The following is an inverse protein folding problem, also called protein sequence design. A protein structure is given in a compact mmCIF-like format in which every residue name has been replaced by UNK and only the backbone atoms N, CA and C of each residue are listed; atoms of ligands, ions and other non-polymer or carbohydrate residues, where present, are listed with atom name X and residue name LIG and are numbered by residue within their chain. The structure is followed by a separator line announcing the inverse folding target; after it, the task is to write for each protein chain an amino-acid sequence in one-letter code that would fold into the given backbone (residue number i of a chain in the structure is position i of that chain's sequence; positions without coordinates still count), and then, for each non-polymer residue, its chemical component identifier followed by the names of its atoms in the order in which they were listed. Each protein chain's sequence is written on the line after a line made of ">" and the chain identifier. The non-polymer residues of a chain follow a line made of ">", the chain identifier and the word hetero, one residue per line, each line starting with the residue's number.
data_IF_931059453084
#
_entry.id   IF_931059453084
#
_cell.length_a   1.000
_cell.length_b   1.000
_cell.length_c   1.000
_cell.angle_alpha   90.00
_cell.angle_beta   90.00
_cell.angle_gamma   90.00
#
_symmetry.space_group_name_H-M   'P 1'
#
loop_
_entity.id
_entity.type
_entity.pdbx_description
1 polymer ?
#
# COMPACT_ATOMS: atom_id res chain seq x y z
N UNK A 1 -10.63 -7.14 8.99
CA UNK A 1 -9.20 -7.28 8.53
C UNK A 1 -8.70 -8.46 8.40
N UNK A 2 -9.48 -9.98 9.39
CA UNK A 2 -9.34 -10.99 9.49
C UNK A 2 -9.87 -11.72 8.48
N UNK A 3 -10.25 -11.70 7.98
CA UNK A 3 -11.52 -12.73 6.83
C UNK A 3 -10.83 -14.09 6.29
N UNK A 4 -9.69 -13.83 6.33
CA UNK A 4 -8.66 -14.94 5.45
C UNK A 4 -7.63 -14.92 6.24
N UNK A 5 -7.72 -15.49 7.91
CA UNK A 5 -6.91 -16.12 8.58
C UNK A 5 -6.83 -17.20 8.73
N UNK A 6 -6.03 -18.30 7.75
CA UNK A 6 -5.77 -19.57 7.97
C UNK A 6 -6.64 -20.13 6.26
N UNK A 7 -6.26 -18.94 5.18
CA UNK A 7 -6.81 -19.71 3.91
C UNK A 7 -5.71 -19.92 2.68
N UNK A 8 -3.83 -19.83 3.45
CA UNK A 8 -3.04 -20.11 2.81
C UNK A 8 -2.50 -21.25 3.44
N UNK A 9 -2.22 -22.09 2.18
CA UNK A 9 -1.46 -23.42 2.79
C UNK A 9 -0.37 -23.42 2.13
N UNK A 10 0.44 -24.46 2.00
CA UNK A 10 1.68 -25.31 1.24
C UNK A 10 1.62 -26.04 -0.05
N UNK A 11 2.02 -26.11 -0.79
CA UNK A 11 2.06 -27.22 -1.75
C UNK A 11 2.85 -28.18 -1.36
N UNK A 12 2.18 -29.35 -1.00
CA UNK A 12 3.72 -30.56 -0.15
C UNK A 12 4.50 -30.65 -0.62
N UNK A 13 4.59 -30.54 -2.52
CA UNK A 13 5.85 -31.32 -3.10
C UNK A 13 7.05 -29.94 -3.58
N UNK A 14 6.00 -28.74 -3.10
CA UNK A 14 7.35 -27.41 -3.69
C UNK A 14 7.62 -26.70 -2.81
N UNK A 15 6.66 -26.67 -1.53
CA UNK A 15 6.56 -25.43 -0.20
C UNK A 15 6.30 -24.41 -0.95
N UNK A 16 5.48 -24.36 -1.83
CA UNK A 16 4.94 -23.07 -2.41
C UNK A 16 3.55 -22.80 -1.59
N UNK A 17 3.77 -21.38 -1.62
CA UNK A 17 2.29 -20.98 -0.62
C UNK A 17 0.90 -21.24 -2.15
N UNK A 18 0.23 -21.53 -1.38
CA UNK A 18 -1.38 -21.73 -2.40
C UNK A 18 -2.43 -21.04 -1.38
N UNK A 19 -3.68 -21.30 -2.28
CA UNK A 19 -4.77 -21.31 -1.13
C UNK A 19 -5.44 -22.76 -0.77
N UNK A 20 -5.59 -22.60 0.61
CA UNK A 20 -6.28 -23.60 1.39
C UNK A 20 -7.54 -23.96 1.05
N UNK A 21 -7.84 -25.50 -0.33
CA UNK A 21 -8.81 -25.88 -0.78
C UNK A 21 -10.52 -26.08 -0.06
N UNK A 22 -9.62 -26.74 1.79
CA UNK A 22 -11.07 -27.17 1.79
C UNK A 22 -11.16 -25.33 3.24
N UNK A 23 -10.40 -24.84 3.40
CA UNK A 23 -10.72 -23.41 3.85
C UNK A 23 -11.58 -22.70 3.00
N UNK A 24 -11.18 -22.85 1.68
CA UNK A 24 -12.03 -21.98 1.03
C UNK A 24 -13.42 -22.62 0.56
N UNK A 25 -13.81 -23.93 1.04
CA UNK A 25 -15.67 -24.46 1.06
C UNK A 25 -15.96 -24.30 2.03
N UNK A 26 -15.69 -23.04 2.99
CA UNK A 26 -16.79 -22.62 4.21
C UNK A 26 -16.61 -20.84 4.15
N UNK A 27 -15.79 -20.45 2.47
CA UNK A 27 -16.40 -19.42 1.53
C UNK A 27 -16.83 -19.61 0.77
N UNK A 28 -18.49 -18.19 1.01
CA UNK A 28 -19.36 -18.38 -0.10
C UNK A 28 -18.51 -17.96 -0.99
N UNK A 29 -19.45 -18.10 -2.20
CA UNK A 29 -19.04 -18.07 -3.55
C UNK A 29 -18.87 -16.38 -3.62
N UNK A 30 -19.71 -15.41 -3.44
CA UNK A 30 -19.09 -14.06 -3.50
C UNK A 30 -17.95 -13.53 -2.67
N UNK A 31 -18.18 -14.02 -1.78
CA UNK A 31 -16.69 -14.27 -0.62
C UNK A 31 -15.60 -14.38 -1.04
N UNK A 32 -15.17 -15.19 -2.10
CA UNK A 32 -14.34 -16.23 -3.05
C UNK A 32 -13.75 -15.47 -3.99
N UNK A 33 -14.66 -14.36 -4.33
CA UNK A 33 -14.70 -13.50 -5.21
C UNK A 33 -13.74 -11.84 -5.17
N UNK A 34 -14.61 -11.59 -3.92
CA UNK A 34 -13.70 -10.21 -3.05
C UNK A 34 -12.72 -11.21 -2.08
N UNK A 35 -12.05 -12.23 -2.05
CA UNK A 35 -10.79 -12.78 -1.43
C UNK A 35 -9.82 -12.66 -2.68
N UNK A 36 -9.97 -13.12 -3.96
CA UNK A 36 -9.27 -13.34 -4.84
C UNK A 36 -8.94 -12.02 -5.40
N UNK A 37 -9.87 -10.76 -4.88
CA UNK A 37 -9.70 -9.36 -5.71
C UNK A 37 -8.41 -9.02 -4.65
N UNK A 38 -8.84 -9.23 -3.66
CA UNK A 38 -7.95 -8.53 -2.21
C UNK A 38 -6.82 -9.33 -2.09
N UNK A 39 -6.78 -10.46 -2.52
CA UNK A 39 -5.22 -11.29 -2.44
C UNK A 39 -4.38 -10.48 -3.84
N UNK A 40 -5.18 -10.71 -4.55
CA UNK A 40 -4.71 -9.63 -6.06
C UNK A 40 -4.29 -8.35 -5.89
N UNK A 41 -4.68 -7.43 -5.21
CA UNK A 41 -4.26 -6.52 -4.87
C UNK A 41 -2.57 -6.68 -3.92
N UNK A 42 -2.86 -7.29 -2.92
CA UNK A 42 -1.80 -7.71 -1.92
C UNK A 42 -0.35 -8.43 -2.98
N UNK A 43 -0.76 -9.12 -2.92
CA UNK A 43 0.50 -9.77 -4.29
C UNK A 43 0.81 -8.73 -5.34
N UNK A 44 -0.25 -8.04 -5.85
CA UNK A 44 0.32 -7.08 -7.03
C UNK A 44 0.72 -6.11 -6.28
N UNK A 45 0.86 -5.33 -5.36
CA UNK A 45 1.46 -4.19 -4.53
C UNK A 45 3.02 -5.26 -4.17
N UNK A 46 3.36 -6.45 -4.03
CA UNK A 46 4.56 -7.06 -3.38
C UNK A 46 5.04 -7.18 -4.77
N UNK A 47 5.01 -7.57 -5.54
CA UNK A 47 5.38 -7.75 -7.00
C UNK A 47 5.28 -6.29 -7.82
N UNK A 48 4.62 -5.07 -7.37
CA UNK A 48 4.98 -3.82 -7.89
C UNK A 48 6.58 -3.32 -7.41
N UNK A 49 6.51 -3.47 -5.93
CA UNK A 49 7.71 -3.45 -4.75
C UNK A 49 8.85 -4.01 -5.67
N UNK A 50 8.86 -5.36 -5.82
CA UNK A 50 9.98 -6.05 -6.56
C UNK A 50 10.36 -5.58 -7.72
N UNK A 51 9.10 -4.92 -8.85
CA UNK A 51 9.81 -4.66 -9.99
C UNK A 51 10.44 -3.52 -10.00
N UNK A 52 10.39 -2.31 -9.07
CA UNK A 52 10.89 -1.44 -8.91
C UNK A 52 12.61 -1.33 -8.29
N UNK A 53 12.66 -2.16 -7.12
CA UNK A 53 13.70 -2.41 -6.76
C UNK A 53 14.63 -3.34 -7.44
N UNK A 54 14.13 -4.20 -8.33
CA UNK A 54 14.97 -4.86 -9.42
C UNK A 54 15.83 -4.00 -10.49
N UNK A 55 14.70 -2.64 -10.85
CA UNK A 55 15.82 -1.70 -11.62
C UNK A 55 16.43 -0.78 -10.88
N UNK A 56 16.14 -0.42 -9.81
CA UNK A 56 16.68 0.60 -8.58
C UNK A 56 17.11 -0.38 -6.97
N UNK A 57 18.61 -1.40 -6.99
CA UNK A 57 18.30 -1.97 -5.48
C UNK A 57 18.78 -1.35 -4.72
N UNK A 58 18.94 -0.02 -4.40
CA UNK A 58 18.85 1.21 -3.41
C UNK A 58 18.32 1.53 -3.47
N UNK A 59 16.84 1.68 -3.89
CA UNK A 59 15.80 2.67 -3.34
C UNK A 59 15.03 2.28 -2.05
N UNK A 60 14.81 3.47 -1.50
CA UNK A 60 14.31 3.80 -0.02
C UNK A 60 12.80 3.15 -0.03
N UNK A 61 12.18 3.52 0.72
CA UNK A 61 11.02 2.86 1.34
C UNK A 61 10.09 3.14 0.09
N UNK A 62 9.50 2.82 -0.84
CA UNK A 62 8.33 2.52 -1.60
C UNK A 62 6.77 2.28 -1.02
N UNK A 63 5.89 3.34 -1.49
CA UNK A 63 4.68 3.56 -1.21
C UNK A 63 3.83 3.08 -2.04
N UNK A 64 2.77 2.45 -1.99
CA UNK A 64 1.82 2.59 -2.68
C UNK A 64 0.44 3.46 -2.78
N UNK A 65 -0.15 3.99 -3.21
CA UNK A 65 -1.03 5.20 -2.74
C UNK A 65 -2.37 4.77 -3.53
N UNK A 66 -3.38 4.69 -2.96
CA UNK A 66 -4.45 4.29 -3.52
C UNK A 66 -5.02 5.41 -4.69
N UNK A 67 -5.16 5.69 -5.71
CA UNK A 67 -5.39 6.54 -6.97
C UNK A 67 -6.69 6.89 -6.49
N UNK A 68 -7.70 6.38 -6.09
CA UNK A 68 -9.63 6.56 -5.43
C UNK A 68 -8.91 7.71 -4.51
N UNK A 69 -8.30 7.62 -3.50
CA UNK A 69 -7.94 8.44 -2.56
C UNK A 69 -7.01 9.86 -2.89
N UNK A 70 -6.28 9.60 -3.52
CA UNK A 70 -5.45 10.97 -4.12
C UNK A 70 -5.88 11.88 -4.96
N UNK A 71 -7.24 11.45 -5.52
CA UNK A 71 -7.99 11.73 -6.60
C UNK A 71 -9.20 12.28 -6.11
N UNK A 72 -9.68 10.98 -5.02
CA UNK A 72 -11.48 11.85 -4.91
C UNK A 72 -11.41 12.11 -3.67
N UNK A 73 -10.45 12.30 -2.86
CA UNK A 73 -10.33 13.03 -1.59
C UNK A 73 -11.01 14.47 -1.41
N UNK A 74 -11.37 14.77 -2.86
CA UNK A 74 -11.96 16.09 -3.11
C UNK A 74 -10.61 17.20 -3.26
N UNK A 75 -9.74 17.08 -2.81
CA UNK A 75 -8.05 17.97 -2.80
C UNK A 75 -8.01 18.40 -4.40
N UNK A 76 -8.23 17.64 -4.81
CA UNK A 76 -7.33 17.86 -6.62
C UNK A 76 -8.27 18.38 -7.02
N UNK A 77 -8.32 19.63 -7.94
CA UNK A 77 -9.95 20.10 -7.91
C UNK A 77 -10.52 19.79 -9.65
N UNK A 78 -11.85 19.02 -9.93
CA UNK A 78 -12.17 18.73 -11.40
C UNK A 78 -12.56 17.70 -11.46
N UNK A 79 -12.26 16.57 -10.64
CA UNK A 79 -13.01 14.96 -10.99
C UNK A 79 -13.94 14.76 -10.29
N UNK A 80 -15.18 14.68 -11.60
CA UNK A 80 -16.21 13.44 -11.20
C UNK A 80 -16.27 12.04 -11.85
N UNK A 81 -16.64 10.98 -11.06
CA UNK A 81 -15.77 9.64 -11.25
C UNK A 81 -16.52 9.10 -12.50
N UNK A 82 -16.03 9.31 -13.43
CA UNK A 82 -16.12 8.66 -15.01
C UNK A 82 -15.41 7.86 -15.71
N UNK A 83 -16.09 6.67 -15.68
CA UNK A 83 -14.87 5.56 -16.21
C UNK A 83 -14.47 4.47 -15.85
N UNK A 84 -14.23 3.26 -16.26
CA UNK A 84 -13.92 1.88 -15.73
C UNK A 84 -12.30 1.62 -15.75
N UNK A 85 -11.44 2.90 -16.62
CA UNK A 85 -10.27 3.03 -16.56
C UNK A 85 -9.54 3.73 -15.65
N UNK A 86 -9.42 4.05 -14.74
CA UNK A 86 -8.39 4.39 -14.00
C UNK A 86 -6.99 3.35 -13.51
N UNK A 87 -6.27 3.38 -13.50
CA UNK A 87 -5.24 2.39 -12.40
C UNK A 87 -5.22 2.61 -10.83
N UNK A 88 -5.06 1.14 -10.34
CA UNK A 88 -5.62 1.36 -9.21
C UNK A 88 -4.77 2.04 -8.14
N UNK A 89 -3.51 2.40 -8.31
CA UNK A 89 -2.68 2.64 -7.61
C UNK A 89 -1.44 3.46 -8.22
N UNK A 90 -0.70 4.24 -7.55
CA UNK A 90 0.50 5.03 -7.52
C UNK A 90 1.51 4.60 -6.85
N UNK A 91 2.53 4.05 -6.82
CA UNK A 91 3.69 3.77 -6.76
C UNK A 91 4.60 5.42 -6.46
N UNK A 92 5.37 5.44 -5.05
CA UNK A 92 5.75 6.54 -5.04
C UNK A 92 7.05 5.99 -4.23
N UNK A 93 8.42 6.41 -4.60
CA UNK A 93 9.71 6.24 -3.69
C UNK A 93 10.70 7.57 -4.58
N UNK A 94 11.67 7.20 -3.48
CA UNK A 94 12.65 8.75 -3.83
C UNK A 94 13.68 8.18 -4.99
N UNK A 95 13.64 8.89 -5.58
CA UNK A 95 15.39 9.17 -6.56
C UNK A 95 16.22 8.51 -6.35
N UNK A 96 17.14 7.47 -7.01
CA UNK A 96 18.34 7.20 -6.77
C UNK A 96 18.94 8.36 -6.78
N UNK A 97 19.14 8.89 -7.69
CA UNK A 97 20.09 10.57 -7.51
C UNK A 97 20.26 11.71 -6.64
N UNK A 98 18.95 11.96 -6.35
CA UNK A 98 18.62 12.89 -5.27
C UNK A 98 17.02 12.42 -4.11
N UNK A 99 17.24 12.23 -3.07
CA UNK A 99 16.57 11.71 -2.40
C UNK A 99 15.79 12.90 -2.10
N UNK A 100 15.30 13.73 -2.50
CA UNK A 100 14.51 14.57 -1.64
C UNK A 100 13.74 14.93 -2.95
N UNK A 101 13.75 14.02 -4.07
CA UNK A 101 12.84 14.20 -5.51
C UNK A 101 12.28 12.78 -5.30
N UNK A 102 10.99 12.74 -5.60
CA UNK A 102 10.19 11.68 -5.61
C UNK A 102 10.06 11.03 -7.39
N UNK A 103 9.66 9.88 -7.52
CA UNK A 103 9.54 8.96 -8.81
C UNK A 103 7.40 8.67 -8.41
N UNK A 104 7.03 8.70 -9.90
CA UNK A 104 6.13 8.29 -9.14
C UNK A 104 5.70 7.28 -10.75
N UNK A 105 4.92 6.51 -10.13
CA UNK A 105 4.88 5.28 -11.36
C UNK A 105 3.12 4.70 -10.39
N UNK A 106 2.35 4.29 -12.24
CA UNK A 106 1.15 3.82 -11.91
C UNK A 106 1.39 2.29 -11.55
N UNK A 107 0.39 1.73 -10.90
CA UNK A 107 0.13 0.14 -10.59
C UNK A 107 -1.35 0.32 -10.64
N UNK A 108 -1.74 -1.47 -11.99
CA UNK A 108 -2.71 -1.80 -11.98
C UNK A 108 -2.55 -3.16 -11.58
N UNK A 109 -3.71 -3.85 -10.99
CA UNK A 109 -3.67 -4.68 -10.28
C UNK A 109 -4.89 -6.15 -10.06
N UNK A 110 -4.62 -7.25 -10.66
CA UNK A 110 -5.71 -8.10 -10.88
C UNK A 110 -5.64 -9.34 -10.16
N UNK A 111 -6.81 -9.51 -9.88
CA UNK A 111 -7.09 -11.24 -9.12
C UNK A 111 -7.74 -11.84 -9.78
N UNK A 112 -7.19 -13.43 -9.67
CA UNK A 112 -8.23 -14.20 -10.66
C UNK A 112 -7.87 -15.61 -10.14
N UNK A 113 -8.43 -16.67 -10.27
CA UNK A 113 -8.24 -18.21 -10.03
C UNK A 113 -7.97 -18.74 -11.31
N UNK A 114 -8.24 -18.41 -12.62
CA UNK A 114 -7.77 -18.72 -13.69
C UNK A 114 -7.06 -18.36 -14.78
N UNK A 115 -5.55 -19.08 -15.36
CA UNK A 115 -4.59 -18.77 -15.65
C UNK A 115 -4.57 -17.74 -17.13
N UNK A 116 -5.99 -18.17 -17.52
CA UNK A 116 -6.33 -18.22 -19.20
C UNK A 116 -7.31 -16.42 -18.97
N UNK A 117 -7.64 -16.53 -18.10
CA UNK A 117 -8.22 -14.92 -17.66
C UNK A 117 -6.88 -14.14 -17.47
N UNK A 118 -5.60 -14.36 -16.67
CA UNK A 118 -4.78 -13.66 -16.64
C UNK A 118 -3.52 -12.91 -17.83
N UNK A 119 -3.99 -13.42 -18.93
CA UNK A 119 -3.38 -12.61 -20.25
C UNK A 119 -4.57 -11.52 -20.59
N UNK A 120 -5.94 -12.09 -20.55
CA UNK A 120 -6.83 -10.92 -20.93
C UNK A 120 -6.69 -9.54 -19.75
N UNK A 121 -7.17 -9.73 -18.68
CA UNK A 121 -6.32 -9.31 -17.57
C UNK A 121 -5.14 -7.96 -17.56
N UNK A 122 -4.23 -9.12 -17.85
CA UNK A 122 -2.98 -7.76 -18.44
C UNK A 122 -3.61 -7.03 -19.55
N UNK A 123 -3.86 -7.23 -20.74
CA UNK A 123 -4.01 -6.25 -21.88
C UNK A 123 -5.09 -5.18 -21.49
N UNK A 124 -6.32 -5.58 -20.94
CA UNK A 124 -7.52 -4.60 -20.42
C UNK A 124 -6.86 -3.80 -19.22
N UNK A 125 -5.63 -3.88 -18.47
CA UNK A 125 -4.93 -3.24 -16.94
C UNK A 125 -4.11 -2.00 -17.81
N UNK A 126 -3.49 -2.68 -19.13
CA UNK A 126 -2.80 -1.91 -19.52
C UNK A 126 -3.53 -0.59 -20.39
N UNK A 127 -4.32 -0.38 -20.64
CA UNK A 127 -5.56 0.65 -20.98
C UNK A 127 -6.32 1.60 -19.97
N UNK A 128 -6.04 0.70 -18.82
CA UNK A 128 -6.37 1.26 -17.57
C UNK A 128 -5.08 2.21 -17.29
N UNK A 129 -3.85 1.71 -17.35
CA UNK A 129 -2.94 2.54 -16.88
C UNK A 129 -3.02 4.38 -17.88
N UNK A 130 -2.93 3.68 -19.00
CA UNK A 130 -3.83 5.13 -19.87
C UNK A 130 -4.62 5.75 -19.79
N UNK A 131 -5.30 5.57 -19.11
CA UNK A 131 -6.54 6.43 -18.50
C UNK A 131 -6.27 7.63 -17.22
N UNK A 132 -5.07 7.79 -16.63
CA UNK A 132 -4.86 8.83 -16.26
C UNK A 132 -3.49 9.19 -16.99
N UNK A 133 -3.67 10.63 -16.97
CA UNK A 133 -2.43 11.39 -17.37
C UNK A 133 -1.80 12.19 -16.40
N UNK A 134 -0.98 13.18 -16.08
CA UNK A 134 -0.15 13.99 -15.61
C UNK A 134 -0.05 15.30 -16.84
N UNK A 135 -0.21 16.47 -16.62
CA UNK A 135 0.20 17.38 -17.64
C UNK A 135 0.18 17.33 -19.12
N UNK A 136 -1.18 16.32 -19.59
CA UNK A 136 -0.91 15.48 -20.94
C UNK A 136 0.08 14.60 -21.37
N UNK A 137 0.75 14.17 -20.12
CA UNK A 137 1.51 13.50 -20.15
C UNK A 137 1.46 11.23 -19.87
N UNK A 138 1.71 10.22 -20.41
CA UNK A 138 1.44 9.09 -19.49
C UNK A 138 2.43 8.93 -18.58
N UNK A 139 1.96 8.81 -17.44
CA UNK A 139 3.12 7.69 -16.45
C UNK A 139 3.12 6.37 -16.99
N UNK A 140 4.71 6.06 -16.14
CA UNK A 140 5.23 5.07 -16.70
C UNK A 140 4.62 3.86 -15.37
N UNK A 141 4.22 2.73 -15.62
CA UNK A 141 3.45 1.97 -14.73
C UNK A 141 3.62 0.57 -15.51
N UNK A 142 3.23 -0.60 -14.47
CA UNK A 142 3.08 -1.61 -14.43
C UNK A 142 1.51 -2.43 -13.77
N UNK A 143 1.60 -3.31 -14.79
CA UNK A 143 0.14 -3.89 -14.74
C UNK A 143 0.59 -5.83 -14.18
N UNK A 144 0.11 -5.78 -12.76
CA UNK A 144 0.47 -6.69 -12.39
C UNK A 144 -1.38 -8.45 -12.16
N UNK A 145 -1.33 -9.07 -13.17
CA UNK A 145 -2.28 -10.19 -12.38
C UNK A 145 -1.67 -11.50 -11.66
N UNK A 146 -2.56 -11.36 -10.59
CA UNK A 146 -2.33 -12.44 -9.53
C UNK A 146 -3.25 -13.53 -9.60
N UNK A 147 -2.37 -14.64 -10.16
CA UNK A 147 -3.43 -16.33 -10.08
C UNK A 147 -3.48 -16.54 -8.65
N UNK A 148 -4.47 -16.53 -8.22
CA UNK A 148 -4.16 -17.67 -6.90
C UNK A 148 -5.08 -19.14 -7.02
N UNK A 149 -4.75 -20.07 -6.56
CA UNK A 149 -5.39 -21.23 -6.37
C UNK A 149 -4.90 -22.28 -5.56
N UNK A 150 -5.42 -23.70 -4.84
CA UNK A 150 -5.11 -24.59 -4.46
C UNK A 150 -3.56 -25.23 -5.15
N UNK A 151 -3.55 -25.03 -6.99
CA UNK A 151 -1.97 -25.01 -7.32
C UNK A 151 -1.01 -24.18 -6.83
N UNK A 152 -0.98 -23.03 -6.89
CA UNK A 152 -0.21 -21.83 -6.22
C UNK A 152 -0.67 -20.81 -5.93
N UNK A 153 0.11 -19.99 -5.85
CA UNK A 153 -0.06 -18.52 -6.34
C UNK A 153 0.95 -18.07 -7.20
N UNK A 154 0.46 -17.61 -8.44
CA UNK A 154 1.68 -17.32 -9.46
C UNK A 154 1.11 -15.74 -9.93
N UNK A 155 2.20 -14.73 -10.75
CA UNK A 155 2.66 -13.15 -10.57
C UNK A 155 2.81 -13.25 -11.45
N UNK A 156 1.80 -12.63 -12.84
CA UNK A 156 2.28 -12.20 -14.26
C UNK A 156 2.09 -10.67 -14.07
N UNK A 157 3.61 -10.10 -14.96
CA UNK A 157 3.07 -8.66 -14.95
C UNK A 157 3.74 -7.96 -16.87
N UNK A 158 3.09 -7.03 -17.06
CA UNK A 158 3.35 -6.35 -18.16
C UNK A 158 4.08 -4.85 -17.77
N UNK A 159 5.06 -4.45 -18.42
CA UNK A 159 5.46 -2.98 -17.88
C UNK A 159 5.65 -2.28 -19.28
N UNK A 160 4.58 -1.46 -20.24
CA UNK A 160 4.49 -0.53 -20.89
C UNK A 160 5.39 0.57 -21.10
N UNK A 161 6.73 0.32 -21.81
CA UNK A 161 7.84 1.50 -21.54
C UNK A 161 7.38 2.91 -22.06
N UNK A 162 7.37 3.54 -21.01
CA UNK A 162 6.90 4.88 -20.78
C UNK A 162 8.32 6.21 -20.39
N UNK A 163 8.17 7.18 -20.37
CA UNK A 163 9.40 7.98 -19.43
C UNK A 163 9.11 8.21 -18.62
N UNK A 164 10.18 7.88 -17.24
CA UNK A 164 10.37 8.44 -16.09
C UNK A 164 9.50 9.45 -15.23
N UNK A 165 8.92 10.09 -14.56
CA UNK A 165 8.10 11.34 -14.23
C UNK A 165 8.67 11.54 -12.72
N UNK A 166 9.69 12.89 -12.43
CA UNK A 166 9.89 13.24 -11.27
C UNK A 166 9.23 14.39 -10.75
N UNK A 167 9.10 14.41 -9.44
CA UNK A 167 8.36 15.18 -8.69
C UNK A 167 9.36 15.60 -7.30
N UNK A 168 9.53 17.16 -7.09
CA UNK A 168 9.57 17.48 -5.88
C UNK A 168 9.42 17.97 -4.92
N UNK A 169 8.68 17.24 -3.47
CA UNK A 169 7.76 17.87 -3.13
C UNK A 169 8.38 19.87 -2.33
N UNK A 170 7.29 20.30 -2.04
CA UNK A 170 7.31 21.43 -1.63
C UNK A 170 6.55 21.76 -0.57
N UNK A 171 7.08 22.53 1.21
CA UNK A 171 5.90 22.44 1.96
C UNK A 171 4.68 23.50 1.46
N UNK A 172 4.86 24.37 0.60
CA UNK A 172 4.22 24.52 -0.09
C UNK A 172 2.94 24.06 -1.36
N UNK A 173 3.53 23.76 -2.19
CA UNK A 173 2.88 22.31 -2.76
C UNK A 173 1.64 21.56 -2.02
N UNK A 174 2.56 21.10 -1.09
CA UNK A 174 1.94 20.23 -0.07
C UNK A 174 0.80 20.98 1.31
N UNK A 175 1.13 22.06 1.49
CA UNK A 175 0.06 22.60 2.16
C UNK A 175 -1.23 23.39 1.53
N UNK A 176 -0.84 23.55 0.19
CA UNK A 176 -2.05 23.79 -0.61
C UNK A 176 -2.93 22.85 -0.89
N UNK A 177 -2.26 21.48 -0.94
CA UNK A 177 -3.31 20.54 -1.22
C UNK A 177 -4.43 20.35 0.06
N UNK A 178 -3.18 20.20 1.12
CA UNK A 178 -4.39 19.97 2.37
C UNK A 178 -5.17 21.60 2.47
N UNK A 179 -5.29 22.38 1.99
CA UNK A 179 -6.22 23.52 2.00
C UNK A 179 -6.99 23.58 1.26
N UNK A 180 -6.90 22.68 -0.21
CA UNK A 180 -7.64 23.18 -1.40
C UNK A 180 -9.04 22.89 -1.40
N UNK A 181 -9.53 24.06 -1.91
CA UNK A 181 -11.17 23.96 -1.87
C UNK A 181 -11.53 23.14 -2.92
N UNK A 182 -12.72 22.27 -2.42
CA UNK A 182 -13.69 21.26 -3.11
C UNK A 182 -14.22 22.20 -4.10
N UNK A 183 -13.59 21.63 -5.69
CA UNK A 183 -14.19 22.11 -7.04
C UNK A 183 -14.83 21.08 -7.63
N UNK A 184 -16.44 20.67 -8.10
CA UNK A 184 -17.09 20.13 -9.02
C UNK A 184 -16.45 20.07 -10.35
N UNK A 185 -16.57 19.82 -11.14
CA UNK A 185 -16.08 19.48 -12.39
C UNK A 185 -17.16 18.59 -13.37
N UNK A 186 -17.26 18.22 -14.56
CA UNK A 186 -17.96 17.70 -15.25
C UNK A 186 -16.84 16.26 -15.92
N UNK A 187 -18.18 15.37 -15.70
CA UNK A 187 -17.43 14.49 -16.12
C UNK A 187 -16.49 14.32 -17.41
N UNK A 188 -15.93 13.49 -17.86
CA UNK A 188 -14.66 12.92 -18.28
C UNK A 188 -14.21 11.72 -18.72
N UNK A 189 -13.81 10.96 -19.93
CA UNK A 189 -13.23 9.41 -19.79
C UNK A 189 -12.15 9.21 -19.34
N UNK A 190 -11.12 10.32 -19.83
CA UNK A 190 -9.51 10.37 -19.13
C UNK A 190 -9.63 11.43 -18.68
N UNK A 191 -8.53 11.50 -17.27
CA UNK A 191 -8.61 12.36 -16.37
C UNK A 191 -6.84 12.82 -16.73
N UNK A 192 -6.93 14.11 -16.63
CA UNK A 192 -5.56 14.92 -16.98
C UNK A 192 -5.44 15.83 -15.99
N UNK A 193 -4.26 15.72 -14.88
CA UNK A 193 -4.30 16.38 -13.71
C UNK A 193 -2.95 17.24 -13.97
N UNK A 194 -2.83 18.17 -12.80
CA UNK A 194 -1.46 18.88 -13.01
C UNK A 194 -0.87 18.04 -11.98
N UNK A 195 0.62 17.84 -12.27
CA UNK A 195 1.56 17.53 -11.56
C UNK A 195 1.70 17.80 -10.13
N UNK A 196 1.67 19.08 -9.54
CA UNK A 196 1.43 19.14 -8.34
C UNK A 196 0.61 19.21 -7.75
N UNK A 197 -0.70 18.91 -8.05
CA UNK A 197 -2.16 18.74 -7.40
C UNK A 197 -2.21 17.36 -7.08
N UNK A 198 -1.70 16.28 -8.24
CA UNK A 198 -1.84 14.72 -7.79
C UNK A 198 -0.89 14.36 -7.24
N UNK A 199 0.60 14.95 -7.01
CA UNK A 199 1.55 14.25 -6.21
C UNK A 199 1.67 14.79 -4.77
N UNK A 200 0.95 15.83 -4.71
CA UNK A 200 0.50 16.77 -3.57
C UNK A 200 -0.34 15.75 -2.61
N UNK A 201 -1.24 16.00 -3.44
CA UNK A 201 -2.23 15.01 -2.57
C UNK A 201 -2.15 13.47 -2.76
N UNK A 202 -1.23 12.91 -3.68
CA UNK A 202 -0.95 11.95 -3.07
C UNK A 202 0.27 11.52 -1.90
N UNK A 203 1.07 12.43 -1.71
CA UNK A 203 2.13 12.15 -0.56
C UNK A 203 1.26 12.63 0.85
N UNK A 204 0.22 13.64 0.59
CA UNK A 204 -0.65 13.16 2.19
C UNK A 204 -1.17 12.41 2.07
N UNK A 205 -2.14 11.72 1.28
CA UNK A 205 -2.56 10.50 1.04
C UNK A 205 -1.76 9.52 2.05
N UNK A 206 -0.32 9.50 1.26
CA UNK A 206 0.49 8.10 1.83
C UNK A 206 0.63 8.85 3.34
N UNK A 207 1.29 9.66 3.95
CA UNK A 207 1.27 10.26 5.41
C UNK A 207 0.22 9.62 6.46
N UNK A 208 -0.81 10.57 6.05
CA UNK A 208 -2.43 10.48 6.42
C UNK A 208 -2.46 8.59 6.58
N UNK A 209 -1.93 7.47 5.44
CA UNK A 209 -2.85 6.41 5.90
C UNK A 209 -1.61 5.67 6.78
N UNK A 210 -0.37 6.08 6.70
CA UNK A 210 0.82 5.54 7.63
C UNK A 210 0.41 5.82 9.05
N UNK A 211 0.00 7.13 9.13
CA UNK A 211 -0.60 7.49 10.23
C UNK A 211 -2.14 6.74 10.86
N UNK A 212 -2.70 6.97 10.09
CA UNK A 212 -4.20 5.72 10.42
C UNK A 212 -3.55 4.33 10.54
N UNK A 213 -2.61 3.82 10.11
CA UNK A 213 -2.36 2.75 9.96
C UNK A 213 -2.11 2.13 11.62
N UNK A 214 -1.31 2.94 12.04
CA UNK A 214 -0.55 3.37 13.61
C UNK A 214 -1.35 3.61 14.32
N UNK A 215 -3.29 4.17 14.11
CA UNK A 215 -3.79 4.49 15.12
C UNK A 215 -3.77 6.10 15.79
N UNK A 216 -2.98 6.63 14.68
CA UNK A 216 -2.31 8.33 15.20
C UNK A 216 -3.29 9.48 14.29
N UNK A 217 -4.62 9.42 14.99
CA UNK A 217 -5.61 9.92 14.07
C UNK A 217 -5.97 11.27 14.08
N UNK A 218 -5.03 12.21 15.27
CA UNK A 218 -4.77 13.45 15.03
C UNK A 218 -3.22 13.76 14.02
N UNK A 219 -2.64 13.25 14.01
CA UNK A 219 -1.78 13.18 12.86
C UNK A 219 -1.75 12.58 11.43
N UNK A 220 -2.79 11.91 11.54
CA UNK A 220 -3.80 11.88 9.99
C UNK A 220 -4.61 12.95 9.28
N UNK A 221 -5.21 13.09 10.56
CA UNK A 221 -6.13 14.03 10.17
C UNK A 221 -5.19 15.96 9.79
N UNK A 222 -3.84 15.76 10.20
CA UNK A 222 -2.74 17.08 10.28
C UNK A 222 -2.67 17.02 8.84
N UNK A 223 -1.72 15.71 8.42
CA UNK A 223 -1.95 15.91 6.75
C UNK A 223 -2.78 15.39 5.71
N UNK A 224 -4.24 14.93 6.43
CA UNK A 224 -5.54 15.27 5.30
C UNK A 224 -6.51 15.70 6.34
N UNK A 225 -6.59 17.22 6.61
CA UNK A 225 -7.66 17.93 6.98
C UNK A 225 -9.43 17.21 6.99
N UNK A 226 -9.58 17.00 5.52
CA UNK A 226 -10.72 16.45 4.84
C UNK A 226 -11.39 15.11 5.15
N UNK A 227 -10.18 14.23 5.88
CA UNK A 227 -10.92 12.80 5.67
C UNK A 227 -12.14 12.79 6.78
N UNK A 228 -13.10 12.25 6.42
CA UNK A 228 -14.05 11.88 6.61
C UNK A 228 -14.23 11.42 8.18
N UNK A 229 -15.41 12.40 8.91
CA UNK A 229 -14.97 11.71 10.49
C UNK A 229 -15.62 10.85 10.91
N UNK A 230 -15.66 9.83 9.67
CA UNK A 230 -16.41 8.49 9.44
C UNK A 230 -16.28 7.48 11.01
N UNK A 231 -15.29 7.42 11.51
CA UNK A 231 -14.35 6.70 12.91
C UNK A 231 -14.29 7.48 14.09
N UNK A 232 -15.13 8.84 14.16
CA UNK A 232 -14.76 9.62 15.34
C UNK A 232 -13.59 9.92 15.93
N UNK A 233 -13.74 11.03 16.59
CA UNK A 233 -12.40 10.99 17.52
C UNK A 233 -12.04 10.43 18.25
N UNK A 234 -10.95 9.42 17.90
CA UNK A 234 -10.56 8.41 18.84
C UNK A 234 -9.41 8.80 19.23
N UNK A 235 -8.74 9.25 20.18
CA UNK A 235 -7.77 9.84 20.87
C UNK A 235 -6.29 8.69 20.68
N UNK A 236 -5.24 9.32 19.85
CA UNK A 236 -4.23 8.85 19.51
C UNK A 236 -3.97 7.06 20.16
N UNK A 237 -3.71 6.33 19.21
CA UNK A 237 -3.56 5.05 20.39
C UNK A 237 -1.42 5.30 21.05
N UNK A 238 -1.45 4.76 22.46
CA UNK A 238 -0.34 4.67 23.54
C UNK A 238 -0.08 3.19 23.17
N UNK A 239 -0.47 2.35 22.65
CA UNK A 239 0.03 0.73 22.88
C UNK A 239 1.41 0.77 22.11
N UNK A 240 2.45 0.70 23.18
CA UNK A 240 3.89 0.38 22.52
C UNK A 240 4.26 -1.19 22.48
N UNK A 241 4.90 -1.78 21.20
CA UNK A 241 5.45 -2.95 20.95
C UNK A 241 7.25 -2.65 20.58
N UNK A 242 7.74 -3.72 20.94
CA UNK A 242 9.49 -3.86 20.82
C UNK A 242 9.50 -5.10 19.99
N UNK A 243 10.47 -5.20 19.04
CA UNK A 243 10.88 -6.04 18.16
C UNK A 243 12.05 -5.65 18.14
N UNK A 244 13.06 -6.67 17.45
CA UNK A 244 14.77 -6.17 16.83
C UNK A 244 14.75 -4.85 15.82
N UNK A 245 14.29 -4.38 15.24
CA UNK A 245 14.23 -3.32 14.44
C UNK A 245 14.07 -1.98 15.36
N UNK A 246 13.07 -2.14 16.70
CA UNK A 246 12.81 -1.20 18.03
C UNK A 246 11.61 -0.86 18.40
N UNK A 247 10.76 0.33 18.61
CA UNK A 247 9.96 0.55 19.30
C UNK A 247 8.82 0.91 18.04
N UNK A 248 7.76 0.11 18.23
CA UNK A 248 6.45 0.85 17.54
C UNK A 248 5.22 1.42 18.64
N UNK A 249 4.30 2.36 17.80
CA UNK A 249 3.12 2.89 18.64
C UNK A 249 2.20 2.41 17.38
N UNK A 250 1.36 1.64 18.27
CA UNK A 250 -0.07 1.05 17.13
C UNK A 250 -1.06 1.04 17.84
N UNK A 251 -2.13 0.37 17.78
CA UNK A 251 -3.32 -0.14 17.82
C UNK A 251 -3.36 -1.74 18.24
N UNK A 252 -3.70 -1.77 19.16
CA UNK A 252 -3.90 -3.63 19.82
C UNK A 252 -5.24 -4.34 19.78
N UNK A 253 -5.69 -4.99 18.76
CA UNK A 253 -7.14 -5.62 18.65
C UNK A 253 -6.82 -7.43 19.39
N UNK A 254 -7.67 -7.19 20.12
CA UNK A 254 -7.85 -9.24 20.35
C UNK A 254 -8.93 -9.70 19.96
N UNK A 255 -9.12 -10.70 19.48
CA UNK A 255 -10.16 -11.31 18.38
C UNK A 255 -10.15 -12.51 19.69
N UNK A 256 -11.65 -12.42 19.82
CA UNK A 256 -11.60 -13.96 20.33
C UNK A 256 -12.53 -15.08 19.46
N UNK A 257 -12.54 -16.09 18.97
CA UNK A 257 -13.12 -16.99 17.93
C UNK A 257 -13.47 -18.38 18.83
N UNK A 258 -14.51 -18.99 18.45
CA UNK A 258 -15.16 -20.27 19.06
C UNK A 258 -13.94 -21.27 18.57
N UNK A 259 -13.26 -22.30 19.37
CA UNK A 259 -12.47 -23.05 19.04
C UNK A 259 -11.29 -22.64 18.66
N UNK A 260 -10.98 -21.44 18.72
CA UNK A 260 -9.67 -20.99 18.36
C UNK A 260 -9.08 -19.78 19.71
N UNK A 261 -7.89 -20.81 19.93
CA UNK A 261 -6.43 -19.47 20.64
C UNK A 261 -7.09 -17.76 20.41
N UNK A 262 -6.64 -17.30 22.04
CA UNK A 262 -7.00 -15.78 21.62
C UNK A 262 -5.99 -15.49 20.52
N UNK A 263 -7.11 -14.18 19.46
CA UNK A 263 -5.73 -14.03 18.44
C UNK A 263 -5.50 -12.59 18.97
N UNK A 264 -4.24 -11.93 19.39
CA UNK A 264 -4.26 -10.47 19.22
C UNK A 264 -3.73 -10.13 17.73
N UNK A 265 -3.52 -9.14 17.42
CA UNK A 265 -3.29 -8.25 16.59
C UNK A 265 -2.87 -6.74 16.10
N UNK A 266 -1.64 -6.32 16.78
CA UNK A 266 -1.01 -5.03 16.90
C UNK A 266 -0.34 -4.56 15.16
N UNK A 267 -0.79 -2.83 14.96
CA UNK A 267 -0.56 -2.55 13.92
C UNK A 267 0.00 -0.70 14.36
N UNK A 268 0.78 -0.99 13.89
CA UNK A 268 1.70 0.40 14.32
C UNK A 268 3.02 0.89 13.50
N UNK A 269 3.04 1.66 13.70
CA UNK A 269 4.40 2.76 13.13
C UNK A 269 5.78 2.82 13.85
N UNK A 270 6.82 2.15 13.52
CA UNK A 270 8.09 2.82 14.38
C UNK A 270 8.24 3.81 14.92
N UNK A 271 8.62 4.20 16.30
CA UNK A 271 8.50 5.01 17.28
C UNK A 271 8.76 6.62 16.30
N UNK A 272 9.98 6.34 15.82
CA UNK A 272 10.31 7.85 15.29
C UNK A 272 10.02 7.96 14.26
N UNK A 273 9.82 7.66 13.10
CA UNK A 273 8.08 7.58 12.07
C UNK A 273 6.88 8.35 12.72
N UNK A 274 6.44 7.49 13.69
CA UNK A 274 5.23 8.17 14.45
C UNK A 274 5.48 9.48 15.08
N UNK A 275 6.75 10.05 15.91
CA UNK A 275 6.87 10.75 15.61
C UNK A 275 7.13 12.22 15.13
N UNK A 276 7.84 12.20 13.55
CA UNK A 276 7.87 13.02 12.51
C UNK A 276 6.15 13.09 12.04
N UNK A 277 5.55 12.05 11.97
CA UNK A 277 4.52 12.26 11.39
C UNK A 277 3.39 13.52 11.93
N UNK A 278 3.78 13.62 13.53
CA UNK A 278 3.33 14.48 14.18
C UNK A 278 3.32 16.02 13.57
N UNK A 279 4.48 16.39 13.27
CA UNK A 279 4.20 17.42 12.20
C UNK A 279 3.99 17.77 10.83
N UNK A 280 4.39 17.98 10.07
CA UNK A 280 3.81 19.04 9.13
C UNK A 280 4.99 18.68 8.09
N UNK A 281 6.43 18.70 8.37
CA UNK A 281 7.17 18.42 7.54
C UNK A 281 7.80 16.96 6.41
N UNK A 282 7.31 17.26 5.35
CA UNK A 282 7.45 16.10 4.93
C UNK A 282 9.45 15.38 4.64
N UNK A 283 9.95 16.30 5.06
CA UNK A 283 11.40 15.99 4.62
C UNK A 283 11.92 15.02 5.64
N UNK A 284 11.61 15.69 6.99
CA UNK A 284 11.48 15.10 8.59
C UNK A 284 10.72 13.63 8.31
N UNK A 285 10.24 13.42 8.40
CA UNK A 285 9.11 12.26 7.87
C UNK A 285 9.97 11.48 6.91
N UNK A 286 9.91 11.62 5.81
CA UNK A 286 10.82 10.83 4.68
C UNK A 286 12.01 10.26 4.42
N UNK A 287 12.80 11.09 5.55
CA UNK A 287 14.38 11.13 6.35
C UNK A 287 14.20 9.77 7.14
N UNK A 288 13.15 10.09 8.29
CA UNK A 288 12.84 9.21 9.10
C UNK A 288 12.68 7.80 8.37
N UNK A 289 11.94 7.85 7.60
CA UNK A 289 11.69 6.74 6.69
C UNK A 289 12.50 6.00 5.69
N UNK A 290 13.12 6.47 5.50
CA UNK A 290 14.76 6.21 5.44
C UNK A 290 15.64 5.49 6.11
N UNK A 291 15.86 6.19 7.29
CA UNK A 291 16.74 5.98 8.27
C UNK A 291 16.52 4.29 8.47
N UNK A 292 14.83 4.15 8.66
CA UNK A 292 14.23 2.87 9.29
C UNK A 292 14.22 1.99 8.02
N UNK A 293 14.49 2.12 6.72
CA UNK A 293 14.75 1.40 6.03
C UNK A 293 15.95 1.04 5.79
N UNK A 294 17.25 1.65 6.18
CA UNK A 294 18.31 1.13 6.26
C UNK A 294 18.22 0.34 7.01
N UNK A 295 18.35 0.96 8.56
CA UNK A 295 18.17 -0.24 9.64
C UNK A 295 17.19 -2.13 9.34
N UNK A 296 15.92 -1.63 8.81
CA UNK A 296 15.57 -3.05 8.29
C UNK A 296 16.07 -3.72 7.41
N UNK A 297 16.58 -3.37 6.36
CA UNK A 297 18.02 -3.70 5.10
C UNK A 297 19.12 -4.46 5.91
N UNK A 298 19.67 -3.56 6.96
CA UNK A 298 21.20 -4.23 7.52
C UNK A 298 20.77 -5.46 8.29
N UNK A 299 19.39 -5.56 9.23
CA UNK A 299 19.10 -6.45 9.52
C UNK A 299 18.68 -7.88 8.94
N UNK A 300 18.28 -7.19 7.83
CA UNK A 300 17.60 -8.58 7.03
C UNK A 300 18.81 -9.22 6.40
N UNK A 301 19.95 -8.17 6.08
CA UNK A 301 21.22 -9.03 5.35
C UNK A 301 21.81 -9.55 6.54
N UNK A 302 21.67 -9.33 7.43
CA UNK A 302 22.17 -9.93 8.60
C UNK A 302 21.58 -11.31 9.32
N UNK A 303 20.42 -11.76 8.98
CA UNK A 303 19.54 -12.68 9.88
C UNK A 303 18.72 -13.23 8.68
N UNK A 304 19.31 -13.99 7.90
CA UNK A 304 18.46 -15.00 6.87
C UNK A 304 16.87 -15.11 7.40
N UNK A 305 15.91 -15.56 6.87
CA UNK A 305 14.48 -15.79 6.99
C UNK A 305 14.45 -16.45 8.56
N UNK A 306 14.22 -16.35 9.49
CA UNK A 306 14.29 -17.17 10.54
C UNK A 306 12.49 -17.05 10.82
N UNK A 307 12.30 -17.57 10.08
CA UNK A 307 10.40 -18.01 9.86
C UNK A 307 10.72 -19.42 10.87
N UNK A 308 10.86 -18.49 12.27
CA UNK A 308 10.84 -19.75 13.53
C UNK A 308 9.23 -20.53 13.22
N UNK A 309 9.12 -21.81 12.52
CA UNK A 309 8.06 -22.56 12.76
C UNK A 309 7.99 -23.19 14.27
N UNK A 310 6.67 -22.74 14.60
CA UNK A 310 6.01 -23.11 15.83
C UNK A 310 6.23 -21.96 16.72
N UNK A 311 6.54 -20.77 16.72
CA UNK A 311 6.29 -19.72 17.48
C UNK A 311 4.91 -19.12 16.82
N UNK A 312 4.34 -19.04 17.99
CA UNK A 312 2.95 -18.56 17.66
C UNK A 312 2.44 -16.72 17.47
N UNK A 313 3.83 -16.49 16.96
CA UNK A 313 4.13 -14.73 15.91
C UNK A 313 3.97 -14.75 15.04
N UNK A 314 3.62 -13.89 14.13
CA UNK A 314 3.81 -14.06 12.93
C UNK A 314 4.18 -12.26 12.61
N UNK A 315 4.88 -11.33 12.37
CA UNK A 315 5.62 -10.31 12.04
C UNK A 315 5.29 -9.65 10.44
N UNK A 316 5.14 -8.77 10.40
CA UNK A 316 5.39 -8.17 8.80
C UNK A 316 5.59 -6.58 8.79
N UNK A 317 6.91 -6.43 8.45
CA UNK A 317 7.42 -5.29 8.66
C UNK A 317 7.54 -4.72 7.14
N UNK A 318 7.24 -3.38 6.79
CA UNK A 318 7.49 -2.61 5.65
C UNK A 318 8.30 -1.59 5.79
N UNK A 319 9.08 -0.97 5.05
CA UNK A 319 10.43 -0.31 5.06
C UNK A 319 9.95 1.23 4.87
N UNK A 320 8.65 1.89 5.04
CA UNK A 320 7.69 2.90 5.54
C UNK A 320 8.05 3.04 6.86
N UNK A 321 8.13 2.14 7.84
CA UNK A 321 7.94 1.87 9.41
C UNK A 321 6.28 1.09 9.93
N UNK A 322 5.62 0.77 9.15
CA UNK A 322 5.19 0.12 9.82
C UNK A 322 4.93 -1.60 9.96
N UNK A 323 4.46 -1.68 11.14
CA UNK A 323 4.48 -3.24 11.96
C UNK A 323 3.42 -3.99 11.78
N UNK A 324 2.67 -5.07 11.17
CA UNK A 324 1.38 -5.91 11.40
C UNK A 324 2.32 -6.75 12.03
N UNK A 325 1.72 -7.29 13.64
CA UNK A 325 1.75 -8.15 14.45
C UNK A 325 0.59 -9.43 14.64
N UNK A 326 0.41 -10.34 14.79
CA UNK A 326 -0.21 -11.57 14.55
C UNK A 326 -0.04 -12.46 15.94
N UNK A 327 -0.88 -12.63 16.86
CA UNK A 327 -0.16 -13.17 18.55
C UNK A 327 -1.19 -14.60 18.18
N UNK A 328 -0.96 -15.53 18.46
CA UNK A 328 -1.91 -16.81 18.93
C UNK A 328 -1.69 -17.30 20.46
N UNK A 329 -2.71 -17.10 20.99
CA UNK A 329 -2.58 -17.40 22.75
C UNK A 329 -3.45 -18.41 22.88
#
# INVERSE_FOLDING_TARGET
>A
MLRYLGVFGRVPASGHLCLDGEALLFIGANQRRVLSEEIGIGFGIVAAKMWVRARNPQVGPIAAIDVDQALYDEVVPALERNGRRQPDYLLAFPDESDPSVRNFELLETKGTVSSSNAEHQLARGTTQLAGLTVDANLLPGVVVSTVSNAAGIRLMAVDPEERKVRWSPSDDSLRSARHASRRRSRPTDKIDVAADELFASSTNVEMASLAEFGGLSESARLWRPHLLDWRGRRADSATVRENDLGAFIGEEMVLEAPGLERIRVFQGVARDVATALKGDDYRAVAETQRQFARIEKERGDAGGEDFRAGQPVAEAVSSDGALLRITVQ
#
